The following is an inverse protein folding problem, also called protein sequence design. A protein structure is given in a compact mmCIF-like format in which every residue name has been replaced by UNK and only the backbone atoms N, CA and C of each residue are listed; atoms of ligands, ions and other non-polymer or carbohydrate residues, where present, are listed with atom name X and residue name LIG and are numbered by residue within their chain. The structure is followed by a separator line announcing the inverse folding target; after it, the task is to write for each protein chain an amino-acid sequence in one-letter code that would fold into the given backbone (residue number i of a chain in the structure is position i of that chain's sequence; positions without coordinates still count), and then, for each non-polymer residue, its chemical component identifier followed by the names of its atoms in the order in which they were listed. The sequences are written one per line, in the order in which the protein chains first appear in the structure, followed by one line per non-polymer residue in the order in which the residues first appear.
data_IF_989230040254
#
_entry.id   IF_989230040254
#
_cell.length_a   1.000
_cell.length_b   1.000
_cell.length_c   1.000
_cell.angle_alpha   90.00
_cell.angle_beta   90.00
_cell.angle_gamma   90.00
#
_symmetry.space_group_name_H-M   'P 1'
#
loop_
_entity.id
_entity.type
_entity.pdbx_description
1 polymer ?
#
# COMPACT_ATOMS: atom_id res chain seq x y z
N UNK A 1 10.02 -66.00 -19.25
CA UNK A 1 9.74 -65.40 -18.07
C UNK A 1 9.76 -63.80 -18.86
N UNK A 2 8.80 -62.86 -19.00
CA UNK A 2 8.88 -61.83 -19.45
C UNK A 2 8.94 -61.06 -17.78
N UNK A 3 10.18 -60.26 -17.55
CA UNK A 3 10.18 -59.21 -16.30
C UNK A 3 9.07 -58.30 -17.16
N UNK A 4 7.97 -57.59 -16.40
CA UNK A 4 7.83 -56.16 -16.60
C UNK A 4 8.18 -55.41 -15.24
N UNK A 5 8.78 -54.25 -15.98
CA UNK A 5 9.47 -53.17 -15.13
C UNK A 5 8.26 -52.54 -15.24
N UNK A 6 7.76 -51.76 -14.25
CA UNK A 6 6.62 -50.94 -13.95
C UNK A 6 7.43 -49.69 -13.85
N UNK A 7 7.89 -48.83 -14.60
CA UNK A 7 8.16 -47.40 -13.88
C UNK A 7 7.23 -46.45 -13.27
N UNK A 8 6.92 -46.38 -12.32
CA UNK A 8 5.99 -45.47 -11.59
C UNK A 8 6.74 -44.48 -11.69
N UNK A 9 6.37 -43.45 -12.61
CA UNK A 9 6.75 -41.45 -13.01
C UNK A 9 5.99 -41.06 -11.49
N UNK A 10 6.47 -40.56 -10.43
CA UNK A 10 5.52 -40.43 -9.33
C UNK A 10 6.11 -38.49 -10.14
N UNK A 11 4.49 -37.90 -10.39
CA UNK A 11 4.60 -37.01 -10.67
C UNK A 11 4.19 -36.17 -9.50
N UNK A 12 5.54 -35.83 -9.29
CA UNK A 12 4.99 -34.48 -8.37
C UNK A 12 4.93 -32.90 -8.77
N UNK A 13 3.98 -33.22 -8.52
CA UNK A 13 2.92 -31.73 -8.63
C UNK A 13 3.15 -30.91 -7.75
N UNK A 14 4.33 -30.09 -7.35
CA UNK A 14 4.32 -29.43 -6.78
C UNK A 14 3.26 -27.94 -6.20
N UNK A 15 2.65 -28.44 -5.08
CA UNK A 15 1.85 -27.36 -4.70
C UNK A 15 2.22 -26.18 -4.71
N UNK A 16 2.43 -25.10 -5.67
CA UNK A 16 3.12 -23.81 -4.88
C UNK A 16 2.03 -23.07 -4.19
N UNK A 17 1.96 -23.25 -2.66
CA UNK A 17 1.19 -22.49 -1.55
C UNK A 17 1.77 -21.28 -2.40
N UNK A 18 0.69 -20.38 -2.93
CA UNK A 18 0.74 -19.44 -3.85
C UNK A 18 0.63 -18.57 -2.33
N UNK A 19 1.86 -18.00 -1.51
CA UNK A 19 1.84 -17.24 -0.26
C UNK A 19 1.53 -16.02 -1.42
N UNK A 20 0.35 -15.61 -0.31
CA UNK A 20 -0.34 -13.85 -0.40
C UNK A 20 0.50 -12.76 -0.73
N UNK A 21 0.59 -11.94 -1.61
CA UNK A 21 1.56 -10.79 -1.07
C UNK A 21 0.54 -9.84 -0.02
N UNK A 22 1.70 -9.55 1.15
CA UNK A 22 1.49 -8.94 2.37
C UNK A 22 1.82 -7.60 1.74
N UNK A 23 1.21 -6.68 2.18
CA UNK A 23 0.85 -4.89 2.39
C UNK A 23 1.43 -4.59 3.54
N UNK A 24 2.47 -3.42 3.19
CA UNK A 24 2.47 -2.74 4.92
C UNK A 24 0.93 -2.13 5.22
N UNK A 25 1.31 -1.62 6.49
CA UNK A 25 -0.36 -0.92 6.79
C UNK A 25 -0.32 0.16 6.37
N UNK A 26 0.77 1.15 5.75
CA UNK A 26 0.64 2.32 4.64
C UNK A 26 -0.54 2.12 3.58
N UNK A 27 -0.13 1.14 2.73
CA UNK A 27 -0.97 0.74 1.68
C UNK A 27 -2.57 -0.08 1.88
N UNK A 28 -3.36 1.14 2.24
CA UNK A 28 -4.67 0.68 2.51
C UNK A 28 -6.27 1.65 1.28
N UNK A 29 -7.08 0.92 1.74
CA UNK A 29 -8.35 1.91 1.25
C UNK A 29 -7.99 3.28 2.00
N UNK A 30 -8.25 4.17 0.90
CA UNK A 30 -8.06 5.74 1.06
C UNK A 30 -7.29 6.55 1.09
N UNK A 31 -5.78 5.62 1.04
CA UNK A 31 -4.44 6.10 0.87
C UNK A 31 -4.71 7.41 0.04
N UNK A 32 -2.87 8.06 -0.25
CA UNK A 32 -2.58 9.30 -0.61
C UNK A 32 -1.35 9.27 -1.18
N UNK A 33 -0.84 9.18 -2.63
CA UNK A 33 0.36 9.24 -3.14
C UNK A 33 0.55 10.81 -3.22
N UNK A 34 1.99 10.84 -2.77
CA UNK A 34 2.82 12.32 -3.48
C UNK A 34 2.72 12.50 -4.67
N UNK A 35 2.22 13.47 -5.04
CA UNK A 35 1.82 13.71 -6.69
C UNK A 35 3.76 13.71 -7.33
N UNK A 36 3.57 13.75 -9.11
CA UNK A 36 4.61 14.23 -10.05
C UNK A 36 6.05 13.30 -9.52
N UNK A 37 6.00 11.97 -8.54
CA UNK A 37 7.20 11.74 -8.43
C UNK A 37 7.27 9.81 -9.01
N UNK A 38 8.38 9.41 -8.69
CA UNK A 38 8.53 7.76 -8.61
C UNK A 38 7.74 7.38 -7.39
N UNK A 39 6.39 7.12 -6.87
CA UNK A 39 6.26 6.55 -5.68
C UNK A 39 6.77 5.10 -5.52
N UNK A 40 7.29 5.15 -4.56
CA UNK A 40 7.42 3.53 -4.14
C UNK A 40 6.31 2.85 -3.52
N UNK A 41 6.68 1.50 -3.96
CA UNK A 41 5.49 0.66 -3.24
C UNK A 41 5.89 -0.59 -3.07
N UNK A 42 5.50 -1.01 -2.12
CA UNK A 42 6.60 -2.25 -1.55
C UNK A 42 5.68 -3.54 -0.12
N UNK A 43 6.33 -4.29 0.14
CA UNK A 43 5.72 -5.17 0.67
C UNK A 43 6.55 -6.48 1.07
N UNK A 44 5.79 -7.56 1.26
CA UNK A 44 6.28 -9.29 1.24
C UNK A 44 5.62 -10.03 0.71
N UNK A 45 6.52 -10.73 0.19
CA UNK A 45 5.55 -11.94 -0.74
C UNK A 45 6.62 -13.32 -0.95
N UNK A 46 5.98 -14.36 -1.29
CA UNK A 46 7.28 -15.59 -1.39
C UNK A 46 8.67 -15.08 -2.18
N UNK A 47 9.35 -15.60 -1.68
CA UNK A 47 10.75 -15.52 -2.65
C UNK A 47 10.47 -15.88 -3.81
N UNK A 48 11.20 -15.17 -4.78
CA UNK A 48 10.81 -15.27 -6.25
C UNK A 48 9.81 -15.21 -6.54
N UNK A 49 8.63 -14.44 -6.09
CA UNK A 49 7.49 -14.41 -6.91
C UNK A 49 7.40 -12.87 -7.45
N UNK A 50 6.97 -12.87 -8.68
CA UNK A 50 6.69 -11.88 -9.40
C UNK A 50 5.00 -11.11 -9.16
N UNK A 51 5.64 -9.86 -8.62
CA UNK A 51 4.46 -8.74 -8.18
C UNK A 51 4.41 -7.71 -9.27
N UNK A 52 3.32 -7.94 -9.39
CA UNK A 52 2.30 -6.70 -10.58
C UNK A 52 1.36 -5.46 -9.77
N UNK A 53 1.95 -4.87 -10.13
CA UNK A 53 1.61 -3.09 -9.26
C UNK A 53 0.82 -2.29 -10.61
N UNK A 54 -0.49 -2.51 -10.98
CA UNK A 54 -1.51 -2.11 -11.73
C UNK A 54 -1.92 -0.50 -11.43
N UNK A 55 -1.45 0.54 -11.46
CA UNK A 55 -2.82 2.01 -11.16
C UNK A 55 -3.51 2.20 -12.19
N UNK A 56 -4.61 2.88 -11.45
CA UNK A 56 -5.62 3.01 -12.39
C UNK A 56 -5.57 4.23 -13.12
N UNK A 57 -4.83 4.85 -13.04
CA UNK A 57 -4.50 6.37 -13.49
C UNK A 57 -3.75 6.59 -15.01
N UNK A 58 -3.22 5.00 -15.41
CA UNK A 58 -2.40 5.26 -16.38
C UNK A 58 -2.78 3.80 -17.18
N UNK A 59 -3.17 2.94 -16.59
CA UNK A 59 -3.21 1.67 -16.70
C UNK A 59 -1.99 0.43 -17.26
N UNK A 60 -0.78 1.08 -16.98
CA UNK A 60 0.89 0.55 -16.95
C UNK A 60 1.06 -0.48 -15.57
N UNK A 61 1.28 -1.82 -16.24
CA UNK A 61 1.78 -2.61 -15.40
C UNK A 61 3.02 -2.22 -14.93
N UNK A 62 3.22 -2.46 -13.91
CA UNK A 62 4.85 -2.16 -13.26
C UNK A 62 4.80 -3.50 -12.44
N UNK A 63 6.14 -4.02 -12.51
CA UNK A 63 6.42 -5.79 -12.27
C UNK A 63 7.97 -5.19 -11.00
N UNK A 64 8.10 -6.29 -10.22
CA UNK A 64 9.07 -6.73 -9.18
C UNK A 64 9.26 -7.97 -8.95
N UNK A 65 10.44 -8.42 -9.03
CA UNK A 65 9.98 -10.00 -8.03
C UNK A 65 10.98 -9.62 -6.56
N UNK A 66 10.16 -10.84 -5.57
CA UNK A 66 10.24 -10.82 -4.24
C UNK A 66 11.51 -11.13 -4.23
N UNK A 67 13.14 -10.21 -3.53
CA UNK A 67 14.00 -11.03 -2.77
C UNK A 67 13.88 -12.25 -2.24
N UNK A 68 14.85 -12.93 -1.79
CA UNK A 68 15.27 -14.31 -1.13
C UNK A 68 14.79 -14.40 0.37
N UNK A 69 14.50 -12.73 1.14
CA UNK A 69 14.36 -12.35 2.01
C UNK A 69 12.27 -12.28 1.73
N UNK A 70 11.77 -12.17 1.02
CA UNK A 70 10.69 -12.29 0.42
C UNK A 70 10.13 -10.47 0.35
N UNK A 71 11.11 -9.71 0.43
CA UNK A 71 11.05 -8.16 0.10
C UNK A 71 10.74 -8.14 -0.84
N UNK A 72 9.90 -6.70 -1.62
CA UNK A 72 10.07 -6.36 -2.84
C UNK A 72 9.39 -4.50 -2.87
N UNK A 73 10.12 -4.08 -3.85
CA UNK A 73 9.78 -3.01 -4.10
C UNK A 73 9.33 -2.75 -5.69
N UNK A 74 8.55 -1.47 -6.28
CA UNK A 74 8.57 -1.43 -7.63
C UNK A 74 8.21 0.21 -7.34
N UNK A 75 8.73 0.86 -8.25
CA UNK A 75 8.87 2.53 -8.26
C UNK A 75 7.35 2.65 -9.24
N UNK A 76 6.39 3.19 -9.21
CA UNK A 76 5.33 4.19 -9.95
C UNK A 76 5.65 5.64 -11.05
N UNK A 77 5.41 5.92 -11.37
CA UNK A 77 5.12 7.11 -11.52
C UNK A 77 3.62 7.73 -11.25
N UNK A 78 3.62 8.47 -10.95
CA UNK A 78 2.23 9.17 -10.07
C UNK A 78 1.54 10.86 -10.94
N UNK A 79 0.49 10.98 -11.38
CA UNK A 79 0.22 12.17 -11.96
C UNK A 79 0.19 13.34 -11.18
N UNK A 80 -0.16 14.52 -11.88
CA UNK A 80 -0.58 15.52 -11.08
C UNK A 80 -1.69 15.37 -10.15
N UNK A 81 -1.78 15.82 -8.83
CA UNK A 81 -2.96 16.38 -7.92
C UNK A 81 -4.11 16.46 -8.22
N UNK A 82 -4.56 15.62 -7.84
CA UNK A 82 -6.53 15.78 -8.55
C UNK A 82 -7.39 15.11 -6.98
N UNK A 83 -9.14 15.62 -7.29
CA UNK A 83 -9.88 15.13 -6.23
C UNK A 83 -10.03 13.64 -6.24
N UNK A 84 -9.42 12.69 -8.17
CA UNK A 84 -10.33 12.00 -9.00
C UNK A 84 -9.55 11.01 -7.87
N UNK A 85 -10.73 9.92 -7.40
CA UNK A 85 -10.22 8.53 -6.94
C UNK A 85 -9.54 7.50 -7.89
N UNK A 86 -8.70 7.04 -7.68
CA UNK A 86 -7.87 6.07 -8.20
C UNK A 86 -8.32 4.29 -7.67
N UNK A 87 -7.45 3.57 -8.46
CA UNK A 87 -7.14 2.25 -7.87
C UNK A 87 -5.75 1.81 -7.80
N UNK A 88 -5.35 1.25 -6.94
CA UNK A 88 -4.03 0.37 -7.11
C UNK A 88 -4.47 -1.48 -6.63
N UNK A 89 -4.05 -2.08 -8.01
CA UNK A 89 -4.24 -3.46 -8.10
C UNK A 89 -2.57 -4.00 -8.09
N UNK A 90 -2.22 -4.65 -6.95
CA UNK A 90 -1.16 -5.33 -6.46
C UNK A 90 -1.63 -7.10 -6.85
N UNK A 91 -0.76 -7.64 -7.34
CA UNK A 91 -1.25 -9.21 -7.82
C UNK A 91 0.34 -10.04 -7.98
N UNK A 92 0.42 -10.91 -6.89
CA UNK A 92 1.72 -12.27 -7.16
C UNK A 92 0.97 -13.41 -7.76
N UNK A 93 -0.54 -13.46 -8.39
CA UNK A 93 -1.76 -14.30 -9.37
C UNK A 93 -2.87 -14.41 -8.30
N UNK A 94 -2.98 -14.19 -7.12
CA UNK A 94 -4.26 -13.44 -6.32
C UNK A 94 -4.15 -11.45 -6.40
N UNK A 95 -5.31 -10.93 -6.97
CA UNK A 95 -5.43 -9.29 -6.97
C UNK A 95 -5.79 -9.03 -5.85
N UNK A 96 -4.94 -7.81 -5.30
CA UNK A 96 -5.24 -7.33 -3.98
C UNK A 96 -5.75 -5.89 -4.83
N UNK A 97 -6.80 -5.20 -4.63
CA UNK A 97 -7.19 -3.93 -5.12
C UNK A 97 -7.46 -2.85 -4.34
N UNK A 98 -7.06 -1.99 -3.78
CA UNK A 98 -6.89 -1.20 -3.12
C UNK A 98 -7.91 0.12 -3.96
N UNK A 99 -8.84 0.67 -2.89
CA UNK A 99 -10.01 1.50 -3.56
C UNK A 99 -9.92 3.22 -3.19
N UNK A 100 -9.98 4.12 -3.65
CA UNK A 100 -10.15 5.08 -3.06
C UNK A 100 -9.01 5.89 -3.41
N UNK A 101 -7.96 5.55 -3.72
CA UNK A 101 -6.43 5.82 -4.33
C UNK A 101 -6.46 7.52 -4.44
N UNK A 102 -6.02 8.29 -4.01
CA UNK A 102 -5.88 9.69 -4.07
C UNK A 102 -4.34 9.97 -4.63
N UNK A 103 -3.90 11.28 -5.53
CA UNK A 103 -2.93 11.80 -5.29
C UNK A 103 -3.39 13.07 -5.01
N UNK A 104 -2.08 13.68 -4.07
CA UNK A 104 -1.87 14.96 -4.04
C UNK A 104 -0.36 15.33 -3.39
N UNK A 105 -0.47 16.25 -2.61
CA UNK A 105 0.59 16.41 -1.47
C UNK A 105 0.44 15.61 -0.37
N UNK A 106 1.65 15.09 0.02
CA UNK A 106 1.71 13.92 1.65
C UNK A 106 2.91 14.90 2.42
N UNK A 107 1.99 15.26 3.44
CA UNK A 107 3.07 15.59 4.51
C UNK A 107 3.41 15.06 5.96
N UNK A 108 4.42 14.81 6.22
CA UNK A 108 4.76 13.94 7.41
C UNK A 108 5.02 14.82 8.51
N UNK A 109 3.65 14.76 9.22
CA UNK A 109 3.64 15.56 10.57
C UNK A 109 4.14 14.75 11.93
N UNK A 110 5.49 15.02 12.18
CA UNK A 110 5.77 14.05 13.25
C UNK A 110 6.41 15.03 14.50
N UNK A 111 6.22 15.22 15.99
CA UNK A 111 7.25 15.40 16.77
C UNK A 111 6.70 15.05 18.46
N UNK A 112 6.64 15.77 19.49
CA UNK A 112 6.19 15.01 20.43
C UNK A 112 4.85 15.52 21.02
N UNK A 113 4.83 15.95 22.38
CA UNK A 113 3.28 16.13 22.72
C UNK A 113 2.53 16.88 21.99
N UNK A 114 3.14 18.24 21.26
CA UNK A 114 2.59 19.33 20.68
C UNK A 114 1.69 18.42 19.68
N UNK A 115 1.69 17.32 18.60
CA UNK A 115 1.56 16.69 17.60
C UNK A 115 0.46 15.86 18.42
N UNK A 116 0.53 15.61 19.69
CA UNK A 116 -0.92 15.10 19.98
C UNK A 116 -1.97 16.09 20.79
N UNK A 117 -1.30 16.92 20.51
CA UNK A 117 -2.77 18.13 21.17
C UNK A 117 -3.80 18.11 20.33
N UNK A 118 -5.48 17.61 20.83
CA UNK A 118 -6.42 17.28 19.75
C UNK A 118 -6.53 18.80 19.62
N UNK A 119 -7.75 19.43 18.96
CA UNK A 119 -7.92 20.65 18.66
C UNK A 119 -9.55 21.20 19.40
N UNK A 120 -9.70 20.05 20.36
CA UNK A 120 -10.33 20.36 21.23
C UNK A 120 -10.11 20.71 22.70
N UNK A 121 -9.23 21.65 22.79
CA UNK A 121 -9.22 22.03 24.12
C UNK A 121 -7.91 21.21 25.26
N UNK A 122 -6.57 21.46 24.94
CA UNK A 122 -5.98 21.42 26.59
C UNK A 122 -5.75 23.26 27.01
N UNK A 123 -6.05 23.13 27.77
CA UNK A 123 -6.37 24.25 28.52
C UNK A 123 -5.94 25.51 28.70
N UNK A 124 -5.33 25.76 27.12
CA UNK A 124 -4.67 27.59 27.16
C UNK A 124 -4.81 27.50 25.18
N UNK A 125 -5.25 26.98 24.99
CA UNK A 125 -4.92 26.88 23.54
C UNK A 125 -6.11 27.05 22.97
N UNK A 126 -6.92 28.14 22.70
CA UNK A 126 -8.11 28.55 21.88
C UNK A 126 -7.94 28.66 20.48
N UNK A 127 -8.17 26.99 19.82
CA UNK A 127 -8.21 26.74 18.24
C UNK A 127 -9.50 27.75 18.47
N UNK A 128 -9.70 28.60 17.11
CA UNK A 128 -10.45 29.36 16.52
C UNK A 128 -12.01 28.10 15.84
N UNK A 129 -12.98 28.27 16.79
CA UNK A 129 -14.07 27.26 16.32
C UNK A 129 -14.38 27.55 14.65
N UNK A 130 -13.93 28.71 14.38
CA UNK A 130 -14.02 28.96 12.46
C UNK A 130 -13.54 27.71 12.13
N UNK A 131 -12.53 27.71 12.09
CA UNK A 131 -11.27 26.70 11.64
C UNK A 131 -11.32 25.34 11.82
N UNK A 132 -12.33 24.76 13.28
CA UNK A 132 -13.00 23.68 13.18
C UNK A 132 -13.70 23.49 12.64
N UNK A 133 -14.83 24.61 12.10
CA UNK A 133 -16.11 24.42 11.34
C UNK A 133 -15.79 23.78 10.03
N UNK A 134 -14.31 25.07 9.23
CA UNK A 134 -14.15 25.19 8.00
C UNK A 134 -13.48 23.91 7.79
N UNK A 135 -13.04 22.60 8.71
CA UNK A 135 -12.40 21.51 8.41
C UNK A 135 -13.22 20.55 7.87
N UNK A 136 -14.56 20.43 8.14
CA UNK A 136 -15.64 19.70 7.65
C UNK A 136 -15.43 19.74 6.28
N UNK A 137 -15.44 21.34 5.11
CA UNK A 137 -15.14 21.41 3.95
C UNK A 137 -14.18 20.59 3.17
N UNK A 138 -12.31 20.32 4.02
CA UNK A 138 -11.85 19.68 3.22
C UNK A 138 -11.68 18.27 3.90
N UNK A 139 -13.27 17.57 3.46
CA UNK A 139 -13.49 15.95 3.94
C UNK A 139 -12.77 15.27 2.69
N UNK A 140 -11.43 15.45 2.17
CA UNK A 140 -10.71 14.76 0.89
C UNK A 140 -9.46 14.85 1.19
N UNK A 141 -9.52 15.35 2.62
CA UNK A 141 -7.68 15.13 3.54
C UNK A 141 -7.90 13.78 4.34
N UNK A 142 -6.64 13.10 3.48
CA UNK A 142 -6.83 11.52 4.51
C UNK A 142 -5.41 11.69 5.24
N UNK A 143 -5.81 11.54 6.47
CA UNK A 143 -4.80 11.44 7.84
C UNK A 143 -4.10 10.12 7.95
N UNK A 144 -3.31 9.54 7.76
CA UNK A 144 -2.40 8.27 8.11
C UNK A 144 -1.93 8.51 9.61
N UNK A 145 -2.39 7.90 10.68
CA UNK A 145 -1.92 7.48 11.55
C UNK A 145 -1.07 6.26 12.05
N UNK A 146 0.39 6.66 11.95
CA UNK A 146 0.97 5.54 12.51
C UNK A 146 0.95 5.38 14.39
N UNK A 147 0.28 4.04 14.28
CA UNK A 147 0.61 3.59 15.71
C UNK A 147 1.77 3.71 16.62
N UNK A 148 1.51 4.09 17.37
CA UNK A 148 2.82 4.42 18.70
C UNK A 148 3.62 3.11 18.73
N UNK A 149 4.74 3.18 18.54
CA UNK A 149 5.56 1.81 18.72
C UNK A 149 5.45 1.64 20.47
N UNK A 150 5.11 0.46 21.12
CA UNK A 150 4.98 -0.06 22.20
C UNK A 150 6.64 0.44 22.48
N UNK A 151 6.94 0.76 23.72
CA UNK A 151 8.45 1.21 24.62
C UNK A 151 8.72 0.02 24.76
#
# INVERSE_FOLDING_TARGET
MKRFIIATAALLAGITAAAKVELTPLFTDNMIFQQNVQAPVWGKAAPGATIKVTPSWNNKTYTATAAANGRWEVKIPTPKGSFKKYTLTISDGEPITLKNVLVGEVWLASGQSNMQMPMESWRAIRVNQADINNAAQFATSVCCRCPAQPE
#
